data_IF_625654567938
#
_entry.id   IF_625654567938
#
_cell.length_a   1.000
_cell.length_b   1.000
_cell.length_c   1.000
_cell.angle_alpha   90.00
_cell.angle_beta   90.00
_cell.angle_gamma   90.00
#
_symmetry.space_group_name_H-M   'P 1'
#
loop_
_entity.id
_entity.type
_entity.pdbx_description
1 polymer ?
#
# COMPACT_ATOMS: atom_id res chain seq x y z
N UNK A 1 -26.03 19.68 0.26
CA UNK A 1 -25.60 18.82 -1.12
C UNK A 1 -24.40 18.71 -0.91
N UNK A 2 -24.14 16.78 -0.82
CA UNK A 2 -22.61 16.16 -1.11
C UNK A 2 -22.32 16.81 -2.51
N UNK A 3 -21.00 17.48 -2.63
CA UNK A 3 -19.85 17.35 -3.26
C UNK A 3 -18.95 16.22 -3.23
N UNK A 4 -18.79 15.72 -4.60
CA UNK A 4 -17.95 14.31 -4.81
C UNK A 4 -16.34 15.24 -5.24
N UNK A 5 -15.15 15.59 -5.04
CA UNK A 5 -14.04 15.84 -5.90
C UNK A 5 -13.41 14.54 -6.11
N UNK A 6 -12.54 14.36 -7.63
CA UNK A 6 -11.75 13.37 -8.01
C UNK A 6 -10.34 13.86 -7.56
N UNK A 7 -9.55 12.98 -7.32
CA UNK A 7 -8.58 12.83 -6.99
C UNK A 7 -7.44 12.21 -7.77
N UNK A 8 -5.95 12.05 -7.68
CA UNK A 8 -5.13 11.30 -8.04
C UNK A 8 -4.61 10.65 -7.34
N UNK A 9 -5.13 8.85 -7.41
CA UNK A 9 -5.37 7.73 -6.83
C UNK A 9 -3.19 7.57 -6.77
N UNK A 10 -2.79 6.76 -5.87
CA UNK A 10 -2.03 6.05 -5.91
C UNK A 10 -2.04 4.40 -6.32
N UNK A 11 -1.43 3.59 -7.01
CA UNK A 11 -1.80 2.15 -6.86
C UNK A 11 -0.41 1.36 -7.33
N UNK A 12 -0.97 0.28 -7.33
CA UNK A 12 0.20 -0.74 -8.20
C UNK A 12 0.82 -0.47 -9.22
N UNK A 13 2.20 -0.35 -9.53
CA UNK A 13 2.22 -0.57 -10.86
C UNK A 13 2.06 -1.40 -11.87
N UNK A 14 1.37 -1.27 -12.75
CA UNK A 14 0.75 -2.70 -13.58
C UNK A 14 1.50 -3.06 -14.89
N UNK A 15 2.64 -2.23 -14.54
CA UNK A 15 3.70 -2.61 -15.39
C UNK A 15 4.75 -3.21 -14.89
N UNK A 16 5.09 -3.93 -13.40
CA UNK A 16 6.14 -3.92 -12.76
C UNK A 16 5.31 -5.45 -11.93
N UNK A 17 3.87 -5.40 -11.98
CA UNK A 17 3.09 -6.22 -10.83
C UNK A 17 1.85 -6.46 -12.07
N UNK A 18 1.57 -7.91 -12.59
CA UNK A 18 0.77 -8.17 -13.40
C UNK A 18 -0.42 -9.37 -12.07
N UNK A 19 0.42 -9.78 -11.25
CA UNK A 19 -0.46 -10.40 -9.94
C UNK A 19 -0.56 -9.38 -8.99
N UNK A 20 -1.97 -8.76 -8.67
CA UNK A 20 -2.00 -7.73 -7.02
C UNK A 20 -1.98 -8.90 -5.96
N UNK A 21 -2.62 -10.24 -6.56
CA UNK A 21 -3.06 -10.86 -5.11
C UNK A 21 -1.48 -11.42 -4.35
N UNK A 22 -0.65 -11.15 -4.41
CA UNK A 22 0.46 -11.40 -2.96
C UNK A 22 0.65 -9.66 -2.45
N UNK A 23 -0.01 -8.75 -3.20
CA UNK A 23 0.41 -7.67 -3.07
C UNK A 23 -0.29 -7.05 -2.28
N UNK A 24 -1.97 -7.49 -2.10
CA UNK A 24 -2.68 -7.01 -1.41
C UNK A 24 -3.34 -7.73 -0.22
N UNK A 25 -3.76 -6.05 0.96
CA UNK A 25 -3.66 -7.58 2.34
C UNK A 25 -5.41 -6.86 3.17
N UNK A 26 -5.81 -7.27 3.31
CA UNK A 26 -7.20 -7.19 4.30
C UNK A 26 -7.09 -5.79 4.86
N UNK A 27 -8.40 -5.35 5.39
CA UNK A 27 -8.19 -3.75 6.28
C UNK A 27 -7.55 -4.76 7.51
N UNK A 28 -6.47 -3.77 8.33
CA UNK A 28 -6.28 -3.35 9.38
C UNK A 28 -6.78 -3.57 10.94
N UNK A 29 -7.98 -3.70 10.92
CA UNK A 29 -9.08 -4.09 12.06
C UNK A 29 -9.32 -5.96 12.10
N UNK A 30 -9.05 -6.32 10.54
CA UNK A 30 -9.44 -7.69 10.83
C UNK A 30 -7.70 -8.69 10.74
N UNK A 31 -6.83 -8.14 10.34
CA UNK A 31 -5.51 -8.57 10.92
C UNK A 31 -5.08 -8.86 11.79
N UNK A 32 -4.98 -10.15 12.29
CA UNK A 32 -4.56 -10.37 13.88
C UNK A 32 -2.67 -10.88 13.33
N UNK A 33 -2.16 -10.42 14.66
CA UNK A 33 -0.47 -10.97 14.33
C UNK A 33 0.49 -11.51 13.80
N UNK A 34 -0.79 -12.77 13.89
CA UNK A 34 0.46 -14.20 13.26
C UNK A 34 0.13 -14.05 11.90
N UNK A 35 -1.14 -13.45 11.33
CA UNK A 35 -1.72 -13.36 9.55
C UNK A 35 -0.42 -12.64 9.41
N UNK A 36 0.27 -10.87 9.83
CA UNK A 36 1.31 -10.05 9.12
C UNK A 36 2.31 -10.47 8.87
N UNK A 37 3.08 -11.84 9.92
CA UNK A 37 3.83 -12.44 8.68
C UNK A 37 3.73 -13.16 7.60
N UNK A 38 2.63 -14.15 7.61
CA UNK A 38 1.77 -14.90 6.51
C UNK A 38 1.96 -13.33 5.38
N UNK A 39 0.70 -12.61 5.70
CA UNK A 39 1.12 -11.79 4.71
C UNK A 39 2.82 -11.11 3.72
N UNK A 40 3.36 -10.73 4.91
CA UNK A 40 4.13 -10.56 4.35
C UNK A 40 4.96 -10.91 3.85
N UNK A 41 5.78 -12.41 4.32
CA UNK A 41 5.77 -13.20 3.08
C UNK A 41 5.62 -13.61 1.68
N UNK A 42 4.58 -13.16 1.58
CA UNK A 42 3.66 -13.39 0.09
C UNK A 42 4.71 -12.98 -1.10
N UNK A 43 4.97 -11.49 -0.43
CA UNK A 43 5.92 -10.17 -0.95
C UNK A 43 6.28 -9.55 -0.54
N UNK A 44 7.71 -8.88 -0.53
CA UNK A 44 8.46 -7.76 0.06
C UNK A 44 7.61 -6.51 -0.67
N UNK A 45 6.48 -6.37 -1.19
CA UNK A 45 5.62 -5.23 -1.92
C UNK A 45 4.47 -5.31 -1.06
N UNK A 46 3.93 -6.52 -0.07
CA UNK A 46 2.30 -6.47 0.40
C UNK A 46 2.30 -5.35 1.26
N UNK A 47 1.23 -4.56 1.08
CA UNK A 47 0.83 -3.22 1.69
C UNK A 47 0.51 -3.23 2.82
N UNK A 48 0.92 -4.59 4.25
CA UNK A 48 1.07 -4.80 5.41
C UNK A 48 2.10 -4.37 6.10
N UNK A 49 3.17 -3.84 5.32
CA UNK A 49 4.52 -3.56 4.84
C UNK A 49 4.11 -1.62 5.61
N UNK A 50 3.06 -1.37 4.79
CA UNK A 50 3.09 0.39 5.36
C UNK A 50 1.59 0.40 5.84
N UNK A 51 0.83 -0.30 6.03
CA UNK A 51 0.04 -0.46 6.55
C UNK A 51 0.04 -0.63 8.82
N UNK A 52 0.98 -1.55 8.62
CA UNK A 52 0.47 -2.09 9.94
C UNK A 52 2.56 -1.83 10.72
N UNK A 53 2.50 -1.06 11.76
CA UNK A 53 3.69 -0.94 12.14
C UNK A 53 3.48 -1.99 12.96
N UNK A 54 5.49 -2.41 13.17
CA UNK A 54 5.94 -3.59 14.36
C UNK A 54 6.27 -2.84 15.21
N UNK A 55 6.38 -4.10 16.49
CA UNK A 55 7.11 -3.38 17.84
C UNK A 55 8.22 -2.52 17.40
N UNK A 56 9.29 -2.59 16.72
CA UNK A 56 9.77 -1.99 16.90
C UNK A 56 10.41 -0.58 15.90
N UNK A 57 9.26 -0.40 15.07
CA UNK A 57 8.72 0.49 14.26
C UNK A 57 7.71 1.97 14.35
N UNK A 58 7.98 2.95 13.90
CA UNK A 58 6.96 3.59 13.90
C UNK A 58 6.23 4.16 12.75
N UNK A 59 5.31 5.12 12.53
CA UNK A 59 4.68 5.56 11.43
C UNK A 59 5.98 6.19 10.42
N UNK A 60 6.93 7.16 10.91
CA UNK A 60 8.27 7.94 10.35
C UNK A 60 8.53 7.10 9.43
N UNK A 61 8.63 5.82 9.72
CA UNK A 61 9.82 4.36 9.00
C UNK A 61 8.78 4.10 7.81
N UNK A 62 7.71 3.88 8.28
CA UNK A 62 6.00 3.55 7.52
C UNK A 62 6.61 4.41 6.26
N UNK A 63 6.85 5.86 6.35
CA UNK A 63 6.19 6.60 5.18
C UNK A 63 7.54 7.07 4.56
N UNK A 64 8.73 6.97 5.17
CA UNK A 64 10.03 6.55 4.18
C UNK A 64 9.96 5.63 3.37
N UNK A 65 9.10 4.27 4.07
CA UNK A 65 9.05 2.86 3.21
C UNK A 65 7.94 3.51 2.05
N UNK A 66 7.03 3.84 2.44
CA UNK A 66 5.91 4.58 0.94
C UNK A 66 6.68 5.68 0.12
N UNK A 67 7.25 6.47 0.59
CA UNK A 67 8.16 7.90 -0.42
C UNK A 67 9.01 6.70 -0.74
N UNK A 68 9.56 5.61 -0.36
CA UNK A 68 10.55 4.87 -1.48
C UNK A 68 10.12 3.76 -2.35
N UNK A 69 8.81 3.40 -2.06
CA UNK A 69 8.11 2.55 -3.09
C UNK A 69 7.81 3.61 -4.05
N UNK A 70 7.40 4.94 -3.76
CA UNK A 70 6.98 5.78 -5.00
C UNK A 70 8.17 6.30 -6.11
N UNK A 71 9.23 6.11 -5.22
CA UNK A 71 10.67 6.45 -6.14
C UNK A 71 10.98 5.37 -6.76
N UNK A 72 10.78 4.06 -6.42
CA UNK A 72 10.85 2.69 -7.71
C UNK A 72 9.64 2.77 -8.15
N UNK A 73 8.81 3.11 -8.35
CA UNK A 73 7.54 3.37 -9.22
C UNK A 73 7.00 1.62 -8.62
N UNK A 74 6.87 1.21 -7.47
CA UNK A 74 6.13 0.30 -6.83
C UNK A 74 4.70 0.69 -6.91
N UNK A 75 4.55 1.73 -6.31
CA UNK A 75 3.46 2.77 -6.62
C UNK A 75 3.53 3.92 -7.80
N UNK A 76 2.43 3.91 -9.04
CA UNK A 76 2.56 5.28 -9.21
C UNK A 76 1.05 5.73 -9.00
N UNK A 77 1.28 7.33 -9.15
CA UNK A 77 0.26 8.21 -9.04
C UNK A 77 -0.14 8.21 -10.50
N UNK A 78 -1.63 9.10 -10.58
CA UNK A 78 -2.29 9.48 -11.79
C UNK A 78 -1.58 10.93 -11.96
N UNK A 79 -1.28 11.16 -13.35
CA UNK A 79 -1.05 12.45 -13.60
C UNK A 79 -2.42 13.25 -13.64
N UNK A 80 -3.69 12.97 -13.55
CA UNK A 80 -4.65 13.54 -13.60
C UNK A 80 -5.41 13.19 -12.67
N UNK A 81 -6.23 13.87 -11.84
CA UNK A 81 -7.52 13.56 -10.84
C UNK A 81 -8.76 12.75 -11.80
N UNK A 82 -9.51 11.53 -11.01
CA UNK A 82 -10.43 10.95 -11.68
C UNK A 82 -11.19 10.79 -10.59
N UNK A 83 -12.60 10.11 -10.83
CA UNK A 83 -13.57 9.43 -9.73
C UNK A 83 -13.35 8.26 -9.78
N UNK A 84 -13.68 7.37 -8.59
CA UNK A 84 -12.99 6.23 -8.10
C UNK A 84 -14.53 5.94 -7.48
#
# INVERSE_FOLDING_TARGET
MSLVKPFSAFYYNPKKFKNLSPLITPPYDVIREKEKGILRKKSKYNFSHILLVDKNENYKLLGRRFNDWIKKEIFVQDIRPHFY
#
